data_IF_637555607685
#
_entry.id   IF_637555607685
#
_cell.length_a   1.000
_cell.length_b   1.000
_cell.length_c   1.000
_cell.angle_alpha   90.00
_cell.angle_beta   90.00
_cell.angle_gamma   90.00
#
_symmetry.space_group_name_H-M   'P 1'
#
loop_
_entity.id
_entity.type
_entity.pdbx_description
1 polymer ?
#
# COMPACT_ATOMS: atom_id res chain seq x y z
N UNK A 1 -72.45 5.12 -1.53
CA UNK A 1 -70.77 4.58 -2.93
C UNK A 1 -69.90 5.88 -2.02
N UNK A 2 -69.03 4.97 -1.95
CA UNK A 2 -67.42 5.33 -1.17
C UNK A 2 -66.58 4.98 -2.65
N UNK A 3 -66.20 6.30 -3.23
CA UNK A 3 -65.12 5.53 -3.97
C UNK A 3 -63.89 5.78 -3.82
N UNK A 4 -63.10 4.82 -3.47
CA UNK A 4 -61.63 4.71 -3.46
C UNK A 4 -60.51 5.97 -4.33
N UNK A 5 -59.93 6.47 -4.16
CA UNK A 5 -58.91 6.77 -4.60
C UNK A 5 -57.97 6.26 -4.84
N UNK A 6 -57.32 5.44 -5.73
CA UNK A 6 -56.10 4.72 -5.61
C UNK A 6 -54.82 5.63 -6.03
N UNK A 7 -53.99 6.06 -5.38
CA UNK A 7 -53.04 7.41 -5.73
C UNK A 7 -51.62 6.17 -5.88
N UNK A 8 -51.48 6.10 -7.46
CA UNK A 8 -50.29 5.28 -7.91
C UNK A 8 -49.60 6.52 -8.11
N UNK A 9 -48.32 5.91 -6.50
CA UNK A 9 -46.95 6.76 -6.77
C UNK A 9 -46.49 6.43 -7.42
N UNK A 10 -45.99 6.65 -8.65
CA UNK A 10 -44.79 6.43 -9.37
C UNK A 10 -43.39 6.68 -8.57
N UNK A 11 -42.93 5.87 -8.19
CA UNK A 11 -41.14 5.81 -8.13
C UNK A 11 -40.41 5.97 -8.76
N UNK A 12 -40.05 7.24 -9.41
CA UNK A 12 -38.86 6.93 -10.26
C UNK A 12 -37.81 6.90 -9.72
N UNK A 13 -37.13 5.35 -9.91
CA UNK A 13 -35.88 4.61 -9.89
C UNK A 13 -34.94 6.06 -10.71
N UNK A 14 -34.41 7.20 -9.69
CA UNK A 14 -33.28 7.79 -10.16
C UNK A 14 -31.89 6.71 -10.01
N UNK A 15 -31.65 6.34 -11.02
CA UNK A 15 -30.10 5.51 -11.10
C UNK A 15 -28.99 6.25 -10.65
N UNK A 16 -28.45 6.67 -9.52
CA UNK A 16 -27.34 7.40 -9.82
C UNK A 16 -26.24 6.41 -10.53
N UNK A 17 -25.84 6.76 -11.48
CA UNK A 17 -24.85 6.93 -12.30
C UNK A 17 -23.33 7.34 -11.24
N UNK A 18 -23.01 6.40 -10.77
CA UNK A 18 -21.70 6.55 -9.92
C UNK A 18 -20.50 6.94 -11.20
N UNK A 19 -20.11 7.97 -10.72
CA UNK A 19 -19.26 8.67 -11.53
C UNK A 19 -17.96 7.79 -11.99
N UNK A 20 -17.38 6.82 -12.71
CA UNK A 20 -16.30 6.16 -12.93
C UNK A 20 -15.47 6.22 -13.92
N UNK A 21 -14.69 7.11 -13.78
CA UNK A 21 -13.35 7.51 -14.84
C UNK A 21 -12.29 5.90 -14.63
N UNK A 22 -11.93 5.74 -16.30
CA UNK A 22 -11.00 4.37 -16.41
C UNK A 22 -9.48 5.47 -15.77
N UNK A 23 -9.02 3.86 -15.15
CA UNK A 23 -7.66 4.37 -14.61
C UNK A 23 -6.94 3.71 -14.99
N UNK A 24 -5.93 3.88 -15.48
CA UNK A 24 -4.63 3.60 -16.46
C UNK A 24 -3.47 3.62 -15.33
N UNK A 25 -2.11 2.51 -15.41
CA UNK A 25 -1.26 2.21 -14.55
C UNK A 25 -0.18 2.07 -14.80
N UNK A 26 0.95 2.76 -15.70
CA UNK A 26 1.81 3.10 -16.63
C UNK A 26 1.86 2.60 -17.82
N UNK A 27 0.24 3.22 -18.35
CA UNK A 27 0.20 2.81 -19.77
C UNK A 27 -0.84 1.24 -20.08
N UNK A 28 -0.95 0.83 -18.42
CA UNK A 28 -2.21 -0.38 -18.61
C UNK A 28 -3.57 -0.33 -17.75
N UNK A 29 -4.48 -0.56 -18.91
CA UNK A 29 -6.08 -0.40 -17.76
C UNK A 29 -6.16 -1.26 -16.64
N UNK A 30 -6.64 -0.94 -15.65
CA UNK A 30 -6.42 -1.37 -14.62
C UNK A 30 -8.28 -1.30 -13.89
N UNK A 31 -8.93 -1.77 -13.19
CA UNK A 31 -10.04 -1.61 -12.52
C UNK A 31 -10.33 -1.01 -11.44
N UNK A 32 -8.77 -0.66 -10.02
CA UNK A 32 -9.02 0.12 -9.06
C UNK A 32 -7.45 0.09 -9.10
N UNK A 33 -7.55 1.57 -8.42
CA UNK A 33 -5.88 2.05 -7.95
C UNK A 33 -5.95 1.96 -6.27
N UNK A 34 -7.27 1.69 -5.63
CA UNK A 34 -6.78 1.57 -3.98
C UNK A 34 -5.41 0.97 -3.49
N UNK A 35 -4.69 -0.06 -3.73
CA UNK A 35 -4.55 -1.09 -3.72
C UNK A 35 -2.68 -0.47 -3.71
N UNK A 36 -2.70 0.81 -4.33
CA UNK A 36 -1.43 1.22 -4.75
C UNK A 36 -0.76 2.57 -3.96
N UNK A 37 0.74 1.96 -2.95
CA UNK A 37 0.90 3.10 -2.08
C UNK A 37 1.36 3.98 -2.81
N UNK A 38 0.64 5.34 -1.42
CA UNK A 38 1.25 6.80 -2.21
C UNK A 38 2.41 7.07 -2.57
N UNK A 39 3.55 5.93 -1.36
CA UNK A 39 4.54 6.61 -1.62
C UNK A 39 5.31 5.74 -3.25
N UNK A 40 4.82 4.77 -4.01
CA UNK A 40 4.63 4.34 -4.71
C UNK A 40 4.62 5.42 -5.96
N UNK A 41 3.66 6.19 -5.98
CA UNK A 41 3.09 7.22 -7.06
C UNK A 41 4.21 8.20 -7.36
N UNK A 42 4.78 8.22 -8.62
CA UNK A 42 5.00 9.39 -9.15
C UNK A 42 4.22 11.09 -9.53
N UNK A 43 3.45 10.31 -10.55
CA UNK A 43 2.47 11.21 -10.80
C UNK A 43 1.12 11.04 -11.22
N UNK A 44 0.08 11.42 -10.96
CA UNK A 44 -1.63 11.47 -11.08
C UNK A 44 -1.86 12.33 -12.60
N UNK A 45 -2.11 12.20 -13.66
CA UNK A 45 -2.31 13.10 -14.02
C UNK A 45 -4.24 12.95 -14.39
N UNK A 46 -4.82 13.73 -14.93
CA UNK A 46 -6.07 13.54 -14.73
C UNK A 46 -6.89 14.14 -16.60
N UNK A 47 -7.68 13.20 -17.50
CA UNK A 47 -7.63 13.35 -18.59
C UNK A 47 -9.26 13.75 -18.72
N UNK A 48 -9.67 14.51 -19.38
CA UNK A 48 -11.01 15.41 -19.37
C UNK A 48 -12.01 14.22 -20.32
N UNK A 49 -12.96 13.56 -19.89
CA UNK A 49 -13.87 13.30 -21.02
C UNK A 49 -13.87 13.77 -22.38
N UNK A 50 -13.25 13.63 -23.52
CA UNK A 50 -13.44 14.52 -24.70
C UNK A 50 -13.26 13.40 -26.08
N UNK A 51 -13.65 13.90 -26.82
CA UNK A 51 -13.19 12.83 -28.41
C UNK A 51 -11.88 12.83 -28.31
N UNK A 52 -10.52 13.11 -28.08
CA UNK A 52 -8.74 13.04 -27.82
C UNK A 52 -8.99 11.21 -26.90
N UNK A 53 -9.69 11.77 -25.43
CA UNK A 53 -9.15 11.09 -24.69
C UNK A 53 -10.00 9.44 -25.14
N UNK A 54 -11.23 9.53 -25.80
CA UNK A 54 -12.28 8.66 -26.38
C UNK A 54 -11.60 8.01 -27.38
N UNK A 55 -10.75 8.65 -28.41
CA UNK A 55 -10.15 8.42 -29.46
C UNK A 55 -8.78 7.32 -29.22
N UNK A 56 -8.05 7.60 -28.05
CA UNK A 56 -7.18 6.78 -27.63
C UNK A 56 -7.31 5.63 -26.70
N UNK A 57 -8.30 5.95 -25.75
CA UNK A 57 -8.36 4.70 -24.54
C UNK A 57 -10.23 4.12 -24.43
N UNK A 58 -11.07 4.03 -25.24
CA UNK A 58 -12.04 3.58 -26.13
C UNK A 58 -12.91 4.21 -25.22
N UNK A 59 -14.30 3.54 -25.62
CA UNK A 59 -15.75 4.22 -24.84
C UNK A 59 -15.61 4.18 -23.37
N UNK A 60 -14.90 3.48 -22.92
CA UNK A 60 -14.72 2.84 -21.10
C UNK A 60 -13.91 4.40 -20.56
N UNK A 61 -13.33 5.35 -21.66
CA UNK A 61 -12.93 6.37 -21.36
C UNK A 61 -13.85 7.99 -20.78
N UNK A 62 -15.23 7.36 -21.31
CA UNK A 62 -16.42 8.12 -21.68
C UNK A 62 -16.24 9.27 -20.41
N UNK A 63 -15.96 8.54 -19.33
CA UNK A 63 -15.89 9.32 -18.16
C UNK A 63 -14.44 10.42 -17.73
N UNK A 64 -14.04 10.63 -18.38
CA UNK A 64 -12.23 10.81 -18.63
C UNK A 64 -11.38 9.45 -17.58
N UNK A 65 -10.09 10.10 -17.73
CA UNK A 65 -9.01 8.93 -17.55
C UNK A 65 -8.39 9.43 -16.45
N UNK A 66 -8.29 8.75 -15.48
CA UNK A 66 -6.49 9.09 -14.57
C UNK A 66 -5.60 8.24 -14.81
N UNK A 67 -4.79 8.80 -14.95
CA UNK A 67 -3.47 8.07 -15.72
C UNK A 67 -2.65 8.12 -14.14
N UNK A 68 -2.29 6.53 -13.84
CA UNK A 68 -1.63 6.73 -12.52
C UNK A 68 0.11 6.29 -13.30
N UNK A 69 1.32 7.19 -12.83
CA UNK A 69 2.77 7.13 -13.33
C UNK A 69 3.08 6.43 -11.86
N UNK A 70 4.07 5.08 -11.86
CA UNK A 70 4.55 4.86 -10.92
C UNK A 70 5.72 5.56 -10.48
N UNK A 71 6.81 5.59 -9.43
CA UNK A 71 7.96 5.57 -9.55
C UNK A 71 8.56 4.11 -10.09
N UNK A 72 8.60 2.92 -10.58
CA UNK A 72 8.53 1.43 -11.31
C UNK A 72 7.77 0.76 -11.96
N UNK A 73 8.43 -0.03 -12.94
CA UNK A 73 7.70 -1.00 -13.40
C UNK A 73 7.20 -2.16 -12.47
N UNK A 74 8.22 -2.46 -11.67
CA UNK A 74 8.59 -3.79 -11.45
C UNK A 74 8.60 -3.39 -9.70
N UNK A 75 7.55 -3.71 -9.04
CA UNK A 75 8.02 -3.50 -7.29
C UNK A 75 8.72 -4.58 -6.61
N UNK A 76 9.64 -4.21 -6.08
CA UNK A 76 10.96 -4.34 -5.21
C UNK A 76 10.50 -6.06 -4.36
N UNK A 77 10.28 -6.61 -4.21
CA UNK A 77 9.94 -8.28 -3.87
C UNK A 77 10.74 -8.81 -2.95
N UNK A 78 10.42 -9.11 -1.41
CA UNK A 78 10.95 -10.55 -0.32
C UNK A 78 11.05 -11.94 -0.68
N UNK A 79 11.45 -12.28 -0.93
CA UNK A 79 11.13 -14.13 -0.98
C UNK A 79 12.78 -14.75 -0.17
N UNK A 80 12.64 -15.49 0.76
CA UNK A 80 13.52 -16.12 0.81
C UNK A 80 12.98 -17.19 2.08
N UNK A 81 13.02 -18.26 1.76
CA UNK A 81 13.04 -19.37 2.78
C UNK A 81 11.46 -19.80 2.75
N UNK A 82 10.84 -19.39 2.37
CA UNK A 82 9.50 -19.78 2.08
C UNK A 82 8.49 -18.21 2.94
N UNK A 83 9.90 -17.53 3.02
CA UNK A 83 8.98 -16.18 3.63
C UNK A 83 8.78 -15.25 2.13
N UNK A 84 7.35 -14.76 1.44
CA UNK A 84 7.05 -13.74 0.67
C UNK A 84 6.50 -12.64 1.15
N UNK A 85 7.16 -12.55 2.38
CA UNK A 85 6.29 -11.10 3.69
C UNK A 85 7.76 -10.79 4.46
N UNK A 86 8.62 -9.90 4.05
CA UNK A 86 9.32 -9.37 4.86
C UNK A 86 8.56 -9.14 6.58
N UNK A 87 7.70 -8.87 6.60
CA UNK A 87 7.17 -8.60 8.43
C UNK A 87 6.96 -10.03 8.58
N UNK A 88 6.37 -10.75 8.33
CA UNK A 88 6.41 -11.93 8.54
C UNK A 88 7.95 -12.88 9.13
N UNK A 89 8.62 -12.38 7.78
CA UNK A 89 9.79 -12.28 7.95
C UNK A 89 10.76 -12.35 9.41
N UNK A 90 10.87 -10.83 9.69
CA UNK A 90 11.27 -10.37 10.76
C UNK A 90 10.29 -11.01 12.14
N UNK A 91 8.82 -11.05 11.90
CA UNK A 91 8.50 -11.91 13.07
C UNK A 91 9.05 -12.89 13.71
N UNK A 92 9.63 -14.05 12.59
CA UNK A 92 10.28 -15.02 12.96
C UNK A 92 11.65 -15.17 13.45
N UNK A 93 12.54 -14.08 13.02
CA UNK A 93 13.69 -14.06 13.27
C UNK A 93 14.02 -13.01 14.37
N UNK A 94 13.14 -12.22 14.96
CA UNK A 94 13.20 -10.89 16.06
C UNK A 94 13.34 -11.69 17.41
N UNK A 95 13.84 -11.91 18.05
CA UNK A 95 14.18 -12.80 19.87
C UNK A 95 13.23 -12.09 20.27
N UNK A 96 12.14 -12.41 20.89
CA UNK A 96 11.12 -12.46 21.47
C UNK A 96 10.38 -13.35 22.39
N UNK A 97 10.34 -13.73 23.74
CA UNK A 97 9.70 -14.05 24.77
C UNK A 97 8.10 -14.11 24.80
N UNK A 98 7.28 -15.32 24.99
CA UNK A 98 5.79 -14.80 25.17
C UNK A 98 5.65 -13.93 26.56
N UNK A 99 6.66 -14.14 27.44
CA UNK A 99 6.85 -13.34 29.34
C UNK A 99 6.92 -12.00 28.91
N UNK A 100 7.14 -11.74 27.58
CA UNK A 100 7.28 -9.85 27.47
C UNK A 100 6.08 -9.27 27.41
N UNK A 101 6.05 -7.97 27.70
CA UNK A 101 4.93 -7.61 26.86
C UNK A 101 4.60 -6.91 25.24
N UNK A 102 3.75 -6.82 24.78
CA UNK A 102 3.67 -6.74 23.54
C UNK A 102 4.54 -5.51 22.91
N UNK A 103 4.87 -5.37 22.13
CA UNK A 103 5.40 -3.93 21.42
C UNK A 103 5.73 -4.20 20.32
N UNK A 104 5.38 -3.17 19.64
CA UNK A 104 5.02 -2.65 18.25
C UNK A 104 6.44 -1.47 17.75
N UNK A 105 6.81 -1.88 16.41
CA UNK A 105 7.56 -0.60 15.49
C UNK A 105 6.55 -0.51 14.55
N UNK A 106 7.58 1.03 13.87
CA UNK A 106 6.79 1.36 12.37
C UNK A 106 7.59 1.81 12.02
N UNK A 107 8.59 1.09 10.80
CA UNK A 107 9.63 1.80 10.29
C UNK A 107 9.33 1.81 8.65
N UNK A 108 10.14 2.90 8.26
CA UNK A 108 9.89 2.91 6.74
C UNK A 108 11.64 2.45 6.46
N UNK A 109 11.53 1.65 5.50
CA UNK A 109 12.80 0.63 5.51
C UNK A 109 13.29 1.59 3.63
N UNK A 110 14.24 1.68 3.15
CA UNK A 110 14.92 1.70 1.74
C UNK A 110 15.46 0.44 1.51
N UNK A 111 15.01 -0.12 0.39
CA UNK A 111 15.91 -1.47 -0.48
C UNK A 111 16.72 -0.38 -1.21
N UNK A 112 17.66 -0.57 -1.56
CA UNK A 112 18.42 -0.03 -2.36
C UNK A 112 18.50 -0.81 -3.79
N UNK A 113 19.45 -0.43 -4.85
CA UNK A 113 19.58 -1.08 -6.13
C UNK A 113 20.42 -2.66 -5.86
N UNK A 114 20.84 -2.96 -5.16
CA UNK A 114 21.51 -3.54 -5.11
C UNK A 114 20.46 -4.84 -4.49
N UNK A 115 19.51 -4.88 -3.88
CA UNK A 115 18.65 -5.42 -2.98
C UNK A 115 18.70 -5.10 -1.47
N UNK A 116 19.67 -4.49 -0.87
CA UNK A 116 19.54 -4.78 0.13
C UNK A 116 19.03 -3.55 1.11
N UNK A 117 17.84 -4.31 2.48
CA UNK A 117 17.44 -2.89 3.05
C UNK A 117 18.30 -2.66 3.95
N UNK A 118 17.67 -1.26 4.00
CA UNK A 118 18.47 -0.76 5.43
C UNK A 118 17.15 0.59 6.23
N UNK A 119 16.95 1.19 7.64
CA UNK A 119 16.05 1.96 7.78
C UNK A 119 16.18 2.97 7.54
N UNK A 120 15.61 3.95 6.73
CA UNK A 120 15.34 5.26 6.51
C UNK A 120 14.64 6.58 7.48
N UNK A 121 13.86 5.65 8.24
CA UNK A 121 13.05 6.26 9.04
C UNK A 121 12.29 5.54 9.96
N UNK A 122 12.35 5.87 11.33
CA UNK A 122 11.64 5.52 12.67
C UNK A 122 10.38 6.16 12.73
N UNK A 123 9.59 5.89 12.12
CA UNK A 123 8.08 6.36 12.10
C UNK A 123 7.74 6.54 14.05
N UNK A 124 7.90 4.88 14.49
CA UNK A 124 7.18 4.71 15.80
C UNK A 124 7.89 3.76 16.68
N UNK A 125 8.01 3.63 17.65
CA UNK A 125 8.76 2.39 18.52
C UNK A 125 8.12 2.53 19.97
N UNK A 126 7.68 1.18 20.06
CA UNK A 126 7.45 0.93 22.09
C UNK A 126 8.66 1.34 23.12
N UNK A 127 9.77 0.84 22.77
CA UNK A 127 10.57 0.41 23.15
C UNK A 127 12.03 0.73 22.14
N UNK A 128 13.20 1.26 22.93
CA UNK A 128 14.36 1.39 22.23
C UNK A 128 14.79 -0.05 22.25
N UNK A 129 14.76 -0.91 23.26
CA UNK A 129 15.46 -2.55 23.11
C UNK A 129 14.97 -2.95 21.72
N UNK A 130 13.38 -2.93 21.26
CA UNK A 130 12.76 -4.01 20.69
C UNK A 130 13.04 -3.44 19.05
N UNK A 131 12.91 -1.96 19.02
CA UNK A 131 13.77 -0.96 18.17
C UNK A 131 15.20 -1.67 17.45
N UNK A 132 16.09 -1.82 18.30
CA UNK A 132 17.51 -2.30 18.52
C UNK A 132 17.28 -3.83 17.58
N UNK A 133 16.41 -4.35 17.95
CA UNK A 133 16.37 -6.10 17.75
C UNK A 133 16.21 -6.49 16.40
N UNK A 134 14.97 -5.14 16.16
CA UNK A 134 14.53 -5.27 14.68
C UNK A 134 15.50 -4.59 14.04
N UNK A 135 15.88 -3.55 14.59
CA UNK A 135 17.37 -2.94 13.49
C UNK A 135 18.20 -3.97 13.06
N UNK A 136 18.80 -4.74 13.85
CA UNK A 136 19.89 -5.65 13.35
C UNK A 136 19.16 -6.65 12.86
N UNK A 137 18.03 -7.30 13.34
CA UNK A 137 17.53 -8.33 12.21
C UNK A 137 17.33 -8.17 10.66
N UNK A 138 17.14 -6.30 10.50
CA UNK A 138 17.35 -5.84 9.09
C UNK A 138 18.57 -5.58 8.60
N UNK A 139 19.55 -5.43 9.27
CA UNK A 139 20.70 -5.58 8.48
C UNK A 139 21.27 -6.99 8.07
N UNK A 140 21.01 -7.80 8.81
CA UNK A 140 21.23 -9.50 8.72
C UNK A 140 19.99 -10.27 7.89
N UNK A 141 19.15 -9.19 7.26
CA UNK A 141 18.34 -9.76 6.34
C UNK A 141 19.35 -10.49 4.86
N UNK A 142 18.48 -11.24 4.48
CA UNK A 142 18.68 -11.40 3.26
C UNK A 142 18.07 -10.30 2.06
N UNK A 143 19.05 -10.29 0.92
CA UNK A 143 18.52 -9.56 -0.17
C UNK A 143 17.48 -9.56 -0.78
N UNK A 144 16.55 -8.51 -1.10
CA UNK A 144 15.40 -8.66 -1.88
C UNK A 144 15.71 -8.31 -3.50
N UNK A 145 14.69 -8.79 -3.93
CA UNK A 145 14.31 -8.65 -5.35
C UNK A 145 14.34 -6.82 -5.64
N UNK A 146 15.18 -6.32 -6.31
CA UNK A 146 14.77 -4.84 -5.99
C UNK A 146 13.91 -4.11 -7.04
N UNK A 147 13.28 -2.75 -6.59
CA UNK A 147 12.35 -2.45 -7.89
C UNK A 147 13.26 -2.18 -8.96
N UNK A 148 12.56 -2.18 -10.12
CA UNK A 148 13.34 -1.63 -11.55
C UNK A 148 12.06 -0.77 -12.43
N UNK A 149 12.90 0.22 -13.14
CA UNK A 149 12.22 1.17 -13.63
C UNK A 149 12.89 1.05 -15.43
N UNK A 150 12.43 0.53 -16.28
CA UNK A 150 13.21 0.68 -17.93
C UNK A 150 13.98 -0.59 -17.76
N UNK A 151 14.08 -1.34 -16.51
CA UNK A 151 14.92 -2.83 -16.65
C UNK A 151 15.99 -2.21 -16.12
N UNK A 152 16.38 -1.40 -15.51
CA UNK A 152 17.32 -0.87 -14.17
C UNK A 152 16.86 -1.41 -13.10
N UNK A 153 17.58 -1.70 -12.63
CA UNK A 153 17.75 -1.30 -10.58
C UNK A 153 17.15 0.07 -9.94
N UNK A 154 16.42 0.05 -9.20
CA UNK A 154 16.22 1.52 -8.42
C UNK A 154 15.69 1.05 -7.17
N UNK A 155 15.89 2.31 -6.13
CA UNK A 155 15.84 2.09 -4.70
C UNK A 155 14.39 2.14 -4.61
N UNK A 156 13.58 1.61 -3.14
CA UNK A 156 12.67 1.70 -3.21
C UNK A 156 12.14 1.68 -1.97
N UNK A 157 11.55 2.71 -1.23
CA UNK A 157 10.87 2.78 -0.18
C UNK A 157 9.41 1.58 0.45
N UNK A 158 9.66 1.50 1.78
CA UNK A 158 9.03 -0.05 1.94
C UNK A 158 8.58 0.45 3.23
N UNK A 159 6.89 0.38 3.96
CA UNK A 159 6.43 0.33 5.11
C UNK A 159 6.51 -0.90 5.88
N UNK A 160 7.45 -1.42 7.28
CA UNK A 160 7.05 -2.07 8.01
C UNK A 160 6.31 -2.20 9.53
N UNK A 161 5.45 -2.50 9.76
CA UNK A 161 4.72 -2.68 10.89
C UNK A 161 5.03 -4.10 11.17
N UNK A 162 5.22 -3.94 12.42
CA UNK A 162 6.06 -4.99 13.38
C UNK A 162 5.28 -4.86 14.57
N UNK A 163 4.20 -6.20 14.96
CA UNK A 163 3.87 -6.24 16.30
C UNK A 163 4.53 -7.75 16.79
N UNK A 164 4.69 -7.70 18.39
CA UNK A 164 5.05 -8.92 18.82
C UNK A 164 5.01 -9.16 20.62
N UNK A 165 4.07 -9.85 20.35
CA UNK A 165 3.70 -11.22 19.45
C UNK A 165 2.34 -10.53 19.20
N UNK A 166 1.66 -10.86 17.81
CA UNK A 166 0.96 -10.33 17.26
C UNK A 166 -1.01 -10.60 18.05
N UNK A 167 -0.96 -11.49 18.54
CA UNK A 167 -1.89 -11.52 19.56
C UNK A 167 -2.22 -10.90 20.77
N UNK A 168 -1.34 -10.33 21.32
CA UNK A 168 -1.65 -9.45 22.59
C UNK A 168 -1.70 -7.92 21.99
N UNK A 169 -2.69 -7.16 22.70
CA UNK A 169 -2.80 -5.80 23.05
C UNK A 169 -1.94 -5.05 23.65
N UNK A 170 -1.25 -3.98 22.62
CA UNK A 170 -0.58 -3.46 23.24
C UNK A 170 -0.95 -2.37 24.74
N UNK A 171 0.00 -2.71 25.59
CA UNK A 171 -0.11 -1.65 26.69
C UNK A 171 -0.61 -0.30 26.74
N UNK A 172 -1.44 -0.04 27.28
CA UNK A 172 -2.36 1.30 27.17
C UNK A 172 -1.80 2.32 27.00
N UNK A 173 -0.87 2.62 27.59
CA UNK A 173 0.56 3.94 28.04
C UNK A 173 1.68 4.17 27.60
N UNK A 174 1.89 3.55 26.05
CA UNK A 174 3.22 3.82 25.05
C UNK A 174 3.29 4.26 24.49
N UNK A 175 3.14 5.92 23.73
CA UNK A 175 3.22 6.29 22.92
C UNK A 175 4.53 7.13 23.02
N UNK A 176 5.62 6.45 22.76
CA UNK A 176 7.05 6.83 22.59
C UNK A 176 7.16 7.23 20.93
N UNK A 177 6.80 8.32 20.58
CA UNK A 177 7.58 8.83 19.07
C UNK A 177 8.61 9.32 19.34
N UNK A 178 9.62 8.80 18.86
CA UNK A 178 10.59 9.22 18.49
C UNK A 178 10.98 9.80 17.25
N UNK A 179 10.83 11.56 17.07
CA UNK A 179 11.43 12.28 16.43
C UNK A 179 12.73 12.45 16.14
#
# INVERSE_FOLDING_TARGET
>A
MRRLLTIFALFSLVEIYAYKPLYVVNGTIVESIEHIPHDDIERIDNLPANEETIAKWGMEASEGVILVTLKYDKRATFSYEGFDNFTEYLASKVRWDESMSAERVSLRILVDSSGKATISEVISSTSKQFLKRVTRTIEEAPLWQPAEKSGVAIESLHLVNLQLPKSKSLPKEIGVIIR
#
